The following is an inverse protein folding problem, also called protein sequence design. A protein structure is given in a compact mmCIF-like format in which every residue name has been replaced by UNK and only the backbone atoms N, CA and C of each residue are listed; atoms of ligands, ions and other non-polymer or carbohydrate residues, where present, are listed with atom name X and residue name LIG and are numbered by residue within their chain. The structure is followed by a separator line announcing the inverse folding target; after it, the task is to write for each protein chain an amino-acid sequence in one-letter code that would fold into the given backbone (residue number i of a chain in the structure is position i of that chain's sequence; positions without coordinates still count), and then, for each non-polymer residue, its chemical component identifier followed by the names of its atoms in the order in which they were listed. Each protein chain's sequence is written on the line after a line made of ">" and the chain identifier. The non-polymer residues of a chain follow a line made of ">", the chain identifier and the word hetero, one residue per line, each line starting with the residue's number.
data_IF_264476018561
#
_entry.id   IF_264476018561
#
_cell.length_a   1.000
_cell.length_b   1.000
_cell.length_c   1.000
_cell.angle_alpha   90.00
_cell.angle_beta   90.00
_cell.angle_gamma   90.00
#
_symmetry.space_group_name_H-M   'P 1'
#
loop_
_entity.id
_entity.type
_entity.pdbx_description
1 polymer ?
#
# COMPACT_ATOMS: atom_id res chain seq x y z
N UNK A 1 -2.73 38.03 -40.53
CA UNK A 1 -4.87 38.58 -40.52
C UNK A 1 -5.01 36.71 -40.45
N UNK A 2 -4.41 35.95 -41.25
CA UNK A 2 -5.10 34.79 -41.13
C UNK A 2 -4.29 33.59 -40.89
N UNK A 3 -2.90 34.40 -40.71
CA UNK A 3 -2.07 33.69 -39.52
C UNK A 3 -2.09 33.92 -38.53
N UNK A 4 -2.40 35.22 -37.85
CA UNK A 4 -2.69 35.47 -36.43
C UNK A 4 -3.63 34.38 -35.89
N UNK A 5 -4.93 34.63 -36.71
CA UNK A 5 -5.79 33.48 -36.07
C UNK A 5 -5.65 32.36 -36.55
N UNK A 6 -5.10 31.83 -37.18
CA UNK A 6 -4.80 30.32 -37.42
C UNK A 6 -3.83 30.05 -35.99
N UNK A 7 -2.82 30.89 -35.93
CA UNK A 7 -1.91 30.73 -34.50
C UNK A 7 -2.81 30.88 -33.03
N UNK A 8 -3.82 31.63 -33.01
CA UNK A 8 -4.30 31.71 -31.89
C UNK A 8 -5.60 30.59 -31.42
N UNK A 9 -6.07 30.17 -33.07
CA UNK A 9 -6.32 28.36 -32.81
C UNK A 9 -5.76 27.58 -32.57
N UNK A 10 -4.31 27.47 -32.59
CA UNK A 10 -3.36 26.32 -32.36
C UNK A 10 -3.47 26.56 -30.58
N UNK A 11 -3.17 27.65 -30.41
CA UNK A 11 -3.13 27.53 -29.00
C UNK A 11 -4.30 27.95 -27.94
N UNK A 12 -5.15 27.80 -28.61
CA UNK A 12 -6.23 27.73 -27.72
C UNK A 12 -6.52 26.15 -27.76
N UNK A 13 -6.31 25.22 -28.55
CA UNK A 13 -6.06 24.08 -28.51
C UNK A 13 -5.27 23.21 -28.16
N UNK A 14 -4.46 23.53 -28.15
CA UNK A 14 -2.91 23.54 -26.91
C UNK A 14 -3.19 23.62 -25.80
N UNK A 15 -3.94 25.11 -25.09
CA UNK A 15 -5.03 25.29 -23.77
C UNK A 15 -5.56 23.89 -23.41
N UNK A 16 -6.32 24.01 -24.23
CA UNK A 16 -7.53 23.00 -23.96
C UNK A 16 -6.79 21.41 -23.72
N UNK A 17 -6.14 21.10 -24.22
CA UNK A 17 -5.10 19.89 -24.59
C UNK A 17 -4.40 19.51 -22.91
N UNK A 18 -3.78 21.09 -22.86
CA UNK A 18 -3.08 20.66 -21.73
C UNK A 18 -3.43 20.84 -20.30
N UNK A 19 -5.10 21.53 -20.17
CA UNK A 19 -5.85 21.48 -19.25
C UNK A 19 -6.82 20.17 -19.13
N UNK A 20 -7.12 19.41 -20.37
CA UNK A 20 -7.28 17.86 -19.83
C UNK A 20 -6.01 17.63 -19.23
N UNK A 21 -4.76 17.34 -19.63
CA UNK A 21 -3.60 16.10 -19.26
C UNK A 21 -3.77 16.95 -17.59
N UNK A 22 -3.92 18.49 -17.37
CA UNK A 22 -3.50 18.54 -16.35
C UNK A 22 -5.15 17.50 -14.78
N UNK A 23 -5.97 17.38 -15.23
CA UNK A 23 -6.92 16.85 -15.54
C UNK A 23 -6.79 15.51 -14.65
N UNK A 24 -6.53 15.25 -15.92
CA UNK A 24 -5.43 13.60 -15.89
C UNK A 24 -5.45 13.17 -14.86
N UNK A 25 -3.84 14.41 -14.64
CA UNK A 25 -2.77 14.15 -13.78
C UNK A 25 -3.59 13.88 -12.40
N UNK A 26 -4.26 15.34 -12.14
CA UNK A 26 -5.01 15.56 -10.68
C UNK A 26 -5.76 14.38 -10.10
N UNK A 27 -6.60 13.48 -11.23
CA UNK A 27 -6.87 12.00 -11.00
C UNK A 27 -6.54 10.84 -10.67
N UNK A 28 -4.87 11.03 -11.57
CA UNK A 28 -4.00 10.09 -11.43
C UNK A 28 -3.36 9.81 -10.03
N UNK A 29 -3.09 11.58 -9.53
CA UNK A 29 -2.86 11.96 -7.85
C UNK A 29 -3.71 11.44 -6.72
N UNK A 30 -4.65 11.37 -6.93
CA UNK A 30 -5.91 10.83 -6.30
C UNK A 30 -6.02 9.49 -6.11
N UNK A 31 -6.19 8.79 -7.25
CA UNK A 31 -5.74 7.63 -7.24
C UNK A 31 -4.60 6.92 -6.31
N UNK A 32 -3.28 7.60 -6.50
CA UNK A 32 -2.13 6.84 -6.01
C UNK A 32 -2.13 7.18 -4.75
N UNK A 33 -2.80 8.46 -4.32
CA UNK A 33 -2.73 8.94 -2.33
C UNK A 33 -3.87 7.80 -1.91
N UNK A 34 -4.74 7.61 -2.72
CA UNK A 34 -5.49 6.75 -2.92
C UNK A 34 -5.49 4.72 -2.06
N UNK A 35 -4.15 4.71 -3.55
CA UNK A 35 -3.73 2.91 -3.15
C UNK A 35 -2.66 3.02 -1.66
N UNK A 36 -2.19 4.57 -2.01
CA UNK A 36 -1.32 4.44 -0.35
C UNK A 36 -1.55 4.00 0.50
N UNK A 37 -3.01 4.81 1.14
CA UNK A 37 -3.53 4.77 2.14
C UNK A 37 -4.01 3.13 2.43
N UNK A 38 -4.64 2.49 1.03
CA UNK A 38 -5.07 1.56 1.55
C UNK A 38 -3.56 0.67 1.57
N UNK A 39 -2.67 0.24 1.04
CA UNK A 39 -1.29 -0.03 1.24
C UNK A 39 -0.74 0.23 2.85
N UNK A 40 -0.93 1.05 2.92
CA UNK A 40 -0.77 1.21 4.71
C UNK A 40 -1.29 0.65 5.82
N UNK A 41 -2.36 0.68 5.70
CA UNK A 41 -3.83 -0.26 6.56
C UNK A 41 -3.77 -1.63 6.22
N UNK A 42 -3.33 -2.23 4.64
CA UNK A 42 -2.70 -3.61 4.92
C UNK A 42 -1.46 -3.62 5.38
N UNK A 43 -0.20 -3.08 5.57
CA UNK A 43 1.03 -3.45 6.28
C UNK A 43 0.90 -2.89 7.63
N UNK A 44 0.46 -1.98 8.17
CA UNK A 44 -0.54 -1.83 9.80
C UNK A 44 -1.16 -3.23 10.08
N UNK A 45 -2.11 -4.10 9.54
CA UNK A 45 -3.04 -4.96 9.65
C UNK A 45 -2.09 -6.30 9.81
N UNK A 46 -1.01 -6.44 8.71
CA UNK A 46 0.04 -7.12 8.61
C UNK A 46 0.69 -7.35 9.88
N UNK A 47 1.89 -5.86 10.34
CA UNK A 47 2.45 -5.90 11.14
C UNK A 47 1.57 -6.52 12.51
N UNK A 48 0.34 -6.41 12.53
CA UNK A 48 -0.62 -6.88 13.74
C UNK A 48 -0.52 -8.36 13.96
N UNK A 49 -0.54 -9.33 12.35
CA UNK A 49 -0.50 -10.50 12.07
C UNK A 49 0.38 -11.29 12.74
N UNK A 50 1.77 -10.41 12.24
CA UNK A 50 2.77 -11.16 12.72
C UNK A 50 3.09 -11.43 13.95
N UNK A 51 2.93 -9.81 14.76
CA UNK A 51 3.11 -9.96 15.86
C UNK A 51 2.07 -10.83 16.72
N UNK A 52 1.00 -10.84 16.64
CA UNK A 52 0.38 -11.64 16.80
C UNK A 52 1.03 -13.57 16.89
N UNK A 53 1.07 -13.40 15.71
CA UNK A 53 1.96 -14.93 15.37
C UNK A 53 3.06 -15.24 16.07
N UNK A 54 3.79 -14.61 16.27
CA UNK A 54 5.08 -14.52 17.45
C UNK A 54 4.73 -14.84 18.68
N UNK A 55 3.58 -14.38 19.31
CA UNK A 55 2.89 -14.04 20.52
C UNK A 55 2.93 -15.76 20.48
N UNK A 56 2.34 -16.15 19.73
CA UNK A 56 1.51 -17.58 19.39
C UNK A 56 2.71 -18.48 19.29
N UNK A 57 3.86 -18.64 18.97
CA UNK A 57 4.85 -19.55 18.26
C UNK A 57 5.92 -19.00 20.02
N UNK A 58 5.79 -18.63 20.57
CA UNK A 58 6.33 -18.55 21.73
C UNK A 58 5.70 -18.95 22.94
N UNK A 59 4.71 -19.34 22.55
CA UNK A 59 3.34 -20.00 24.14
C UNK A 59 3.52 -21.11 23.78
N UNK A 60 3.64 -21.52 22.20
CA UNK A 60 3.61 -22.78 21.55
C UNK A 60 4.69 -23.50 22.07
N UNK A 61 6.15 -22.90 21.79
CA UNK A 61 7.89 -23.24 21.97
C UNK A 61 7.83 -23.58 22.99
N UNK A 62 6.98 -22.49 24.37
CA UNK A 62 7.08 -23.22 26.12
C UNK A 62 6.35 -24.22 26.15
N UNK A 63 5.27 -24.62 25.62
CA UNK A 63 4.47 -25.51 25.91
C UNK A 63 5.24 -27.12 25.21
N UNK A 64 5.89 -26.64 24.26
CA UNK A 64 6.82 -27.80 24.13
C UNK A 64 8.05 -28.25 24.67
N UNK A 65 8.13 -27.48 25.17
CA UNK A 65 9.79 -27.17 26.15
C UNK A 65 9.23 -28.03 27.65
N UNK A 66 8.03 -27.92 27.73
CA UNK A 66 7.51 -28.13 29.03
C UNK A 66 7.07 -29.27 29.17
N UNK A 67 6.33 -29.63 27.75
CA UNK A 67 6.18 -31.70 27.33
C UNK A 67 7.33 -32.11 27.63
N UNK A 68 8.59 -31.94 26.92
CA UNK A 68 9.89 -32.56 26.70
C UNK A 68 10.04 -32.71 28.08
N UNK A 69 10.38 -31.76 28.93
CA UNK A 69 10.90 -32.22 30.47
C UNK A 69 10.14 -32.79 30.86
N UNK A 70 8.46 -32.92 30.89
CA UNK A 70 8.14 -33.64 31.27
C UNK A 70 8.10 -35.39 30.54
N UNK A 71 8.29 -35.56 29.89
CA UNK A 71 8.45 -36.82 28.82
C UNK A 71 9.74 -37.36 29.61
N UNK A 72 11.24 -36.87 29.60
CA UNK A 72 12.37 -37.03 30.19
C UNK A 72 12.32 -36.77 31.61
N UNK A 73 11.36 -36.38 32.62
CA UNK A 73 11.50 -36.84 33.79
C UNK A 73 10.83 -37.92 34.01
N UNK A 74 9.35 -38.61 32.94
CA UNK A 74 8.82 -39.90 32.91
C UNK A 74 9.47 -40.99 32.70
N UNK A 75 10.66 -40.87 31.94
CA UNK A 75 11.50 -41.86 31.54
C UNK A 75 12.44 -42.12 32.63
N UNK A 76 12.66 -41.24 33.51
CA UNK A 76 13.77 -41.39 34.76
C UNK A 76 12.96 -42.17 35.78
#
# INVERSE_FOLDING_TARGET
>A
MMEEEVKVAVLETRLENFETLVTRLDSAIEKIAEVNNNVSRMLAVHEQRISKQEEIDEILFDKIDKLRDKMDSDHD
#
